data_IF_610955485818
#
_entry.id   IF_610955485818
#
_cell.length_a   1.000
_cell.length_b   1.000
_cell.length_c   1.000
_cell.angle_alpha   90.00
_cell.angle_beta   90.00
_cell.angle_gamma   90.00
#
_symmetry.space_group_name_H-M   'P 1'
#
loop_
_entity.id
_entity.type
_entity.pdbx_description
1 polymer ?
#
# COMPACT_ATOMS: atom_id res chain seq x y z
N UNK A 1 -14.03 -2.67 -22.95
CA UNK A 1 -14.03 -1.47 -22.68
C UNK A 1 -15.32 -0.82 -22.47
N UNK A 2 -16.25 -1.78 -21.37
CA UNK A 2 -17.86 -1.08 -21.22
C UNK A 2 -18.56 -1.40 -19.49
N UNK A 3 -17.65 -1.03 -18.82
CA UNK A 3 -18.34 -1.61 -17.79
C UNK A 3 -17.59 0.46 -16.75
N UNK A 4 -17.48 1.41 -16.98
CA UNK A 4 -17.39 2.66 -15.96
C UNK A 4 -18.12 3.74 -16.12
N UNK A 5 -19.40 3.80 -16.86
CA UNK A 5 -20.27 4.77 -16.99
C UNK A 5 -21.25 4.99 -16.36
N UNK A 6 -21.76 4.29 -14.90
CA UNK A 6 -22.97 3.96 -14.89
C UNK A 6 -22.98 4.15 -13.06
N UNK A 7 -21.93 4.74 -12.70
CA UNK A 7 -22.05 5.16 -11.20
C UNK A 7 -21.67 6.39 -11.26
N UNK A 8 -21.94 7.35 -11.98
CA UNK A 8 -21.32 9.14 -12.04
C UNK A 8 -22.80 9.58 -12.22
N UNK A 9 -23.88 9.02 -11.96
CA UNK A 9 -25.21 9.95 -12.05
C UNK A 9 -26.34 9.64 -11.00
N UNK A 10 -26.06 9.27 -9.92
CA UNK A 10 -26.72 9.68 -8.45
C UNK A 10 -26.14 10.42 -7.34
N UNK A 11 -25.44 11.21 -7.85
CA UNK A 11 -24.88 12.39 -6.68
C UNK A 11 -24.84 13.80 -6.89
N UNK A 12 -25.54 13.96 -7.75
CA UNK A 12 -26.41 15.62 -8.46
C UNK A 12 -27.55 15.33 -8.36
N UNK A 13 -28.20 15.50 -7.83
CA UNK A 13 -30.02 16.06 -8.32
C UNK A 13 -31.09 16.17 -7.60
N UNK A 14 -31.16 17.40 -7.09
CA UNK A 14 -32.20 18.09 -6.80
C UNK A 14 -33.00 18.29 -5.82
N UNK A 15 -32.87 19.05 -4.77
CA UNK A 15 -34.98 19.39 -4.06
C UNK A 15 -35.52 18.99 -4.23
N UNK A 16 -35.93 19.15 -2.40
CA UNK A 16 -37.35 18.72 -2.22
C UNK A 16 -38.73 19.14 -3.30
N UNK A 17 -39.51 18.27 -3.17
CA UNK A 17 -40.96 18.17 -3.29
C UNK A 17 -42.11 17.73 -2.65
N UNK A 18 -42.89 18.65 -2.06
CA UNK A 18 -44.01 18.03 -1.57
C UNK A 18 -45.19 17.39 -2.66
N UNK A 19 -45.04 15.88 -2.67
CA UNK A 19 -46.04 15.32 -3.17
C UNK A 19 -47.12 14.27 -2.18
N UNK A 20 -48.02 15.20 -2.05
CA UNK A 20 -49.52 14.40 -1.33
C UNK A 20 -50.07 13.06 -1.96
N UNK A 21 -50.14 11.75 -1.31
CA UNK A 21 -50.91 10.67 -1.64
C UNK A 21 -52.01 10.43 -1.08
N UNK A 22 -53.12 10.70 -1.42
CA UNK A 22 -54.26 10.43 -1.03
C UNK A 22 -54.55 9.14 -1.64
N UNK A 23 -54.97 8.21 -0.46
CA UNK A 23 -55.26 6.87 -0.63
C UNK A 23 -56.57 6.77 -0.05
N UNK A 24 -58.09 6.77 -0.54
CA UNK A 24 -58.82 6.58 -0.05
C UNK A 24 -59.01 5.09 0.22
N UNK A 25 -59.52 4.41 1.73
CA UNK A 25 -59.87 3.09 1.98
C UNK A 25 -60.77 3.25 2.85
N UNK A 26 -61.93 3.14 2.28
CA UNK A 26 -63.65 2.92 3.64
C UNK A 26 -63.60 1.62 4.29
N UNK A 27 -63.67 1.78 5.75
CA UNK A 27 -64.63 0.96 6.57
C UNK A 27 -65.18 1.89 7.33
N UNK A 28 -66.33 1.35 7.45
CA UNK A 28 -67.22 2.12 8.87
C UNK A 28 -67.19 1.08 10.05
N UNK A 29 -67.16 2.06 11.26
CA UNK A 29 -68.20 2.02 12.45
C UNK A 29 -67.79 2.26 13.74
N UNK A 30 -67.92 3.25 14.22
CA UNK A 30 -68.05 3.26 15.84
C UNK A 30 -67.19 4.66 16.32
N UNK A 31 -67.91 4.99 16.64
CA UNK A 31 -67.22 6.55 17.66
C UNK A 31 -66.61 6.06 19.13
N UNK A 32 -65.06 6.85 19.31
CA UNK A 32 -64.72 7.15 20.78
C UNK A 32 -64.43 8.30 20.67
N UNK A 33 -64.80 9.56 20.78
CA UNK A 33 -63.22 11.06 21.03
C UNK A 33 -62.50 10.53 22.47
N UNK A 34 -61.15 10.50 21.83
CA UNK A 34 -59.83 10.53 23.34
C UNK A 34 -58.83 11.03 22.57
N UNK A 35 -58.90 12.71 23.10
CA UNK A 35 -57.40 13.46 23.04
C UNK A 35 -56.54 12.78 24.25
N UNK A 36 -55.88 11.89 23.15
CA UNK A 36 -54.48 11.77 24.19
C UNK A 36 -52.80 11.98 23.25
N UNK A 37 -52.35 12.96 23.73
CA UNK A 37 -50.70 13.09 23.58
C UNK A 37 -50.31 12.23 24.55
N UNK A 38 -49.14 11.03 23.34
CA UNK A 38 -47.75 10.51 23.99
C UNK A 38 -46.75 11.14 23.22
N UNK A 39 -45.60 11.35 23.94
CA UNK A 39 -44.55 11.67 23.62
C UNK A 39 -44.40 9.79 23.74
N UNK A 40 -43.05 9.26 22.65
CA UNK A 40 -41.93 8.78 22.68
C UNK A 40 -41.88 7.64 21.37
N UNK A 41 -41.64 8.15 20.41
CA UNK A 41 -41.07 7.54 19.57
C UNK A 41 -39.73 6.86 19.57
N UNK A 42 -39.54 5.47 20.07
CA UNK A 42 -39.14 5.10 19.90
C UNK A 42 -37.99 4.72 18.52
N UNK A 43 -37.17 5.18 18.37
CA UNK A 43 -36.46 4.69 16.83
C UNK A 43 -35.98 3.21 16.55
N UNK A 44 -36.42 2.71 15.78
CA UNK A 44 -36.49 0.75 15.73
C UNK A 44 -35.15 0.64 15.40
N UNK A 45 -34.73 -0.24 16.93
CA UNK A 45 -33.05 -0.64 16.35
C UNK A 45 -33.05 -1.42 15.46
N UNK A 46 -32.11 -1.13 14.51
CA UNK A 46 -31.60 -2.26 13.57
C UNK A 46 -31.48 -3.56 13.72
N UNK A 47 -32.79 -4.52 13.62
CA UNK A 47 -32.29 -5.59 13.64
C UNK A 47 -30.80 -6.40 13.58
N UNK A 48 -30.33 -6.96 13.99
CA UNK A 48 -28.97 -6.75 13.74
C UNK A 48 -28.92 -8.29 12.64
N UNK A 49 -28.98 -8.34 11.52
CA UNK A 49 -28.81 -9.68 11.02
C UNK A 49 -27.61 -10.28 11.42
N UNK A 50 -27.00 -11.48 11.74
CA UNK A 50 -26.42 -11.99 12.21
C UNK A 50 -25.22 -12.58 10.83
N UNK A 51 -26.05 -12.54 9.48
CA UNK A 51 -25.18 -12.69 8.27
C UNK A 51 -24.70 -11.50 8.05
N UNK A 52 -25.15 -10.14 8.47
CA UNK A 52 -24.09 -9.49 8.17
C UNK A 52 -23.30 -9.65 9.04
N UNK A 53 -22.80 -9.29 10.08
CA UNK A 53 -21.89 -9.51 11.30
C UNK A 53 -20.50 -10.10 10.70
N UNK A 54 -21.15 -11.67 10.19
CA UNK A 54 -19.98 -12.17 10.16
C UNK A 54 -20.03 -12.30 8.74
N UNK A 55 -20.28 -11.53 7.63
CA UNK A 55 -19.31 -10.82 6.07
C UNK A 55 -18.72 -9.37 6.61
N UNK A 56 -18.87 -8.88 7.39
CA UNK A 56 -18.39 -7.71 7.79
C UNK A 56 -16.65 -8.28 8.63
N UNK A 57 -16.74 -8.87 9.49
CA UNK A 57 -15.55 -9.88 9.57
C UNK A 57 -14.41 -10.39 8.93
N UNK A 58 -15.52 -11.25 7.90
CA UNK A 58 -14.77 -11.87 7.29
C UNK A 58 -14.08 -11.17 6.37
N UNK A 59 -14.40 -10.09 6.00
CA UNK A 59 -13.84 -8.83 4.59
C UNK A 59 -13.11 -8.45 5.24
N UNK A 60 -12.99 -8.15 6.41
CA UNK A 60 -11.86 -7.40 7.57
C UNK A 60 -10.88 -8.28 7.28
N UNK A 61 -10.43 -9.69 7.75
CA UNK A 61 -9.62 -10.72 7.80
C UNK A 61 -8.93 -10.71 6.50
N UNK A 62 -9.55 -10.83 5.54
CA UNK A 62 -9.49 -10.63 4.15
C UNK A 62 -8.70 -9.74 3.88
N UNK A 63 -9.06 -8.37 4.02
CA UNK A 63 -8.06 -7.11 4.06
C UNK A 63 -6.73 -7.39 4.71
N UNK A 64 -6.95 -7.25 5.69
CA UNK A 64 -5.48 -7.88 6.66
C UNK A 64 -4.48 -8.72 6.80
N UNK A 65 -4.75 -10.05 6.12
CA UNK A 65 -4.13 -11.23 4.76
C UNK A 65 -3.74 -10.39 3.93
N UNK A 66 -4.31 -10.02 2.79
CA UNK A 66 -3.82 -9.16 2.12
C UNK A 66 -2.75 -8.16 1.82
N UNK A 67 -3.18 -7.75 2.96
CA UNK A 67 -1.78 -6.08 3.59
C UNK A 67 -0.98 -7.11 4.19
N UNK A 68 -0.96 -8.06 5.03
CA UNK A 68 0.38 -8.78 5.52
C UNK A 68 1.34 -9.75 4.39
N UNK A 69 0.34 -10.55 3.24
CA UNK A 69 1.00 -10.93 2.32
C UNK A 69 1.79 -9.71 1.35
N UNK A 70 1.40 -8.97 0.78
CA UNK A 70 1.80 -7.18 0.38
C UNK A 70 3.20 -7.26 1.03
N UNK A 71 2.60 -6.91 2.33
CA UNK A 71 4.60 -6.53 2.88
C UNK A 71 5.44 -7.92 2.61
N UNK A 72 4.83 -9.12 3.08
CA UNK A 72 6.00 -10.25 2.94
C UNK A 72 6.91 -9.90 1.56
N UNK A 73 5.85 -10.28 0.65
CA UNK A 73 6.30 -9.94 -1.13
C UNK A 73 7.25 -9.01 -0.83
N UNK A 74 6.88 -7.56 -0.57
CA UNK A 74 7.88 -6.61 -0.60
C UNK A 74 8.94 -6.83 0.08
N UNK A 75 8.89 -7.26 1.18
CA UNK A 75 10.10 -7.57 2.13
C UNK A 75 11.09 -8.64 1.35
N UNK A 76 10.36 -9.51 1.03
CA UNK A 76 11.13 -10.38 0.18
C UNK A 76 11.75 -9.98 -0.82
N UNK A 77 10.94 -9.31 -1.99
CA UNK A 77 11.77 -8.44 -2.80
C UNK A 77 13.11 -7.48 -2.85
N UNK A 78 12.66 -6.71 -1.30
CA UNK A 78 13.81 -6.07 -1.25
C UNK A 78 15.01 -6.41 -0.57
N UNK A 79 14.98 -7.68 0.36
CA UNK A 79 16.08 -8.36 1.07
C UNK A 79 16.76 -8.77 -0.37
N UNK A 80 15.90 -9.84 -1.20
CA UNK A 80 16.53 -10.78 -2.69
C UNK A 80 17.57 -9.29 -3.63
N UNK A 81 16.97 -7.88 -3.48
CA UNK A 81 17.51 -6.65 -4.28
C UNK A 81 18.54 -6.24 -3.37
N UNK A 82 18.80 -6.07 -2.14
CA UNK A 82 19.81 -5.66 -1.17
C UNK A 82 21.03 -6.71 -1.09
N UNK A 83 20.59 -7.67 -1.27
CA UNK A 83 21.98 -9.08 -1.23
C UNK A 83 22.34 -8.53 -2.56
N UNK A 84 22.09 -8.43 -3.61
CA UNK A 84 22.50 -8.38 -5.31
C UNK A 84 23.59 -7.09 -5.31
N UNK A 85 23.06 -5.70 -4.39
CA UNK A 85 23.33 -4.67 -4.57
C UNK A 85 24.53 -4.71 -4.05
N UNK A 86 24.52 -5.27 -2.46
CA UNK A 86 25.65 -5.40 -1.56
C UNK A 86 26.65 -5.96 -2.24
N UNK A 87 26.39 -7.41 -2.67
CA UNK A 87 27.61 -7.99 -3.48
C UNK A 87 28.00 -7.25 -4.98
N UNK A 88 27.53 -6.36 -5.32
CA UNK A 88 27.96 -5.69 -6.51
C UNK A 88 28.96 -4.69 -6.08
N UNK A 89 28.36 -3.85 -4.84
CA UNK A 89 29.66 -2.63 -4.05
C UNK A 89 30.52 -3.30 -3.56
N UNK A 90 30.55 -4.68 -3.32
CA UNK A 90 31.34 -5.26 -2.29
C UNK A 90 32.72 -6.09 -3.81
N UNK A 91 32.08 -6.30 -4.55
CA UNK A 91 33.47 -6.64 -5.92
C UNK A 91 33.64 -5.56 -6.76
N UNK A 92 32.89 -4.01 -6.23
CA UNK A 92 33.35 -2.91 -7.14
C UNK A 92 34.96 -2.24 -6.41
N UNK A 93 36.10 -1.63 -7.40
CA UNK A 93 37.34 -1.27 -6.87
C UNK A 93 37.29 0.43 -7.20
N UNK A 94 38.11 1.32 -6.54
CA UNK A 94 38.55 2.17 -7.11
C UNK A 94 37.70 3.63 -6.66
N UNK A 95 37.70 4.44 -7.97
CA UNK A 95 36.90 5.82 -7.65
C UNK A 95 35.43 5.20 -7.21
N UNK A 96 34.62 4.20 -8.09
CA UNK A 96 33.29 3.71 -8.46
C UNK A 96 33.05 3.52 -7.15
N UNK A 97 33.58 2.82 -6.10
CA UNK A 97 33.20 2.64 -4.40
C UNK A 97 32.97 3.64 -4.12
N UNK A 98 33.57 4.65 -3.91
CA UNK A 98 33.21 5.88 -3.10
C UNK A 98 31.83 6.23 -3.43
N UNK A 99 31.56 6.37 -5.22
CA UNK A 99 29.89 6.62 -5.53
C UNK A 99 29.53 6.29 -5.13
N UNK A 100 29.18 4.82 -5.10
CA UNK A 100 28.48 3.90 -5.35
C UNK A 100 28.36 4.12 -4.04
N UNK A 101 28.93 4.08 -2.89
CA UNK A 101 29.21 3.78 -1.70
C UNK A 101 27.96 4.98 -0.98
N UNK A 102 28.12 6.06 -1.24
CA UNK A 102 27.60 7.30 -1.22
C UNK A 102 25.78 7.14 -2.29
N UNK A 103 26.08 6.73 -3.35
CA UNK A 103 24.83 6.16 -3.45
C UNK A 103 23.87 5.54 -2.67
N UNK A 104 24.34 4.27 -2.39
CA UNK A 104 23.71 3.23 -1.69
C UNK A 104 23.45 3.95 -0.49
N UNK A 105 23.82 4.45 0.43
CA UNK A 105 23.52 5.00 1.65
C UNK A 105 21.99 5.73 1.28
N UNK A 106 22.03 6.79 0.37
CA UNK A 106 20.76 7.46 0.35
C UNK A 106 19.73 6.39 0.12
N UNK A 107 20.24 5.22 -0.96
CA UNK A 107 19.37 4.12 -1.79
C UNK A 107 18.61 3.48 -0.41
N UNK A 108 19.42 3.33 0.54
CA UNK A 108 19.26 1.93 1.39
C UNK A 108 17.97 3.16 2.68
N UNK A 109 18.56 4.22 2.37
CA UNK A 109 18.11 4.74 3.46
C UNK A 109 16.43 5.42 3.11
N UNK A 110 15.79 5.37 2.00
CA UNK A 110 14.81 5.58 1.31
C UNK A 110 13.83 4.26 1.40
N UNK A 111 14.45 3.32 1.13
CA UNK A 111 13.44 1.79 1.54
C UNK A 111 13.58 1.77 2.81
N UNK A 112 14.40 1.88 3.50
CA UNK A 112 14.13 1.64 5.21
C UNK A 112 13.18 2.05 5.20
N UNK A 113 12.76 3.28 5.16
CA UNK A 113 11.75 4.18 5.48
C UNK A 113 10.44 3.42 4.85
N UNK A 114 10.68 2.70 3.64
CA UNK A 114 9.41 2.69 2.41
C UNK A 114 9.41 1.18 3.81
N UNK A 115 10.05 0.43 4.03
CA UNK A 115 10.05 -1.03 4.68
C UNK A 115 9.16 -1.12 6.13
N UNK A 116 9.88 0.41 6.91
CA UNK A 116 8.96 0.37 7.88
C UNK A 116 7.79 0.80 7.72
N UNK A 117 7.72 1.84 7.44
CA UNK A 117 6.43 2.22 7.24
C UNK A 117 5.08 1.15 6.27
N UNK A 118 5.50 0.06 5.92
CA UNK A 118 4.83 -1.18 5.43
C UNK A 118 4.41 -1.92 6.39
N UNK A 119 5.91 -2.32 6.78
CA UNK A 119 5.90 -3.21 7.81
C UNK A 119 4.61 -2.54 9.60
N UNK A 120 4.72 -1.78 9.78
CA UNK A 120 4.28 -1.02 10.58
C UNK A 120 2.25 -0.88 10.55
N UNK A 121 2.01 -1.11 9.17
CA UNK A 121 0.76 -1.42 8.87
C UNK A 121 0.45 -2.66 8.25
N UNK A 122 1.08 -3.39 8.35
CA UNK A 122 0.68 -4.75 8.75
C UNK A 122 1.27 -5.51 9.75
N UNK A 123 2.19 -5.19 10.90
CA UNK A 123 2.25 -5.96 11.70
C UNK A 123 2.27 -5.02 13.04
N UNK A 124 1.38 -6.24 13.82
CA UNK A 124 0.74 -5.52 15.42
C UNK A 124 1.90 -5.75 16.24
N UNK A 125 2.99 -6.08 16.28
CA UNK A 125 4.25 -6.58 16.99
C UNK A 125 5.56 -5.70 17.22
N UNK A 126 5.76 -5.11 18.00
CA UNK A 126 7.05 -4.78 18.34
C UNK A 126 8.48 -5.28 17.53
N UNK A 127 8.27 -6.74 18.52
CA UNK A 127 9.25 -7.38 18.03
C UNK A 127 9.33 -7.75 16.98
N UNK A 128 8.19 -7.96 16.24
CA UNK A 128 8.50 -8.55 14.45
C UNK A 128 8.65 -7.34 13.74
N UNK A 129 8.57 -6.47 14.15
CA UNK A 129 8.68 -4.52 13.56
C UNK A 129 10.18 -4.78 13.43
N UNK A 130 10.61 -5.04 14.48
CA UNK A 130 12.54 -4.76 14.75
C UNK A 130 13.03 -5.93 14.00
N UNK A 131 12.33 -7.27 14.03
CA UNK A 131 13.35 -8.25 13.31
C UNK A 131 13.44 -8.05 11.59
N UNK A 132 12.14 -7.67 11.06
CA UNK A 132 11.66 -6.91 9.96
C UNK A 132 12.88 -5.97 9.43
N UNK A 133 13.26 -5.10 9.97
CA UNK A 133 14.07 -3.89 9.90
C UNK A 133 15.38 -4.00 10.10
N UNK A 134 15.76 -4.83 11.04
CA UNK A 134 17.36 -5.68 11.49
C UNK A 134 17.21 -6.43 10.06
N UNK A 135 16.69 -7.64 9.79
CA UNK A 135 17.09 -8.34 8.48
C UNK A 135 17.46 -7.31 7.38
N UNK A 136 16.63 -6.29 7.34
CA UNK A 136 16.93 -5.52 5.83
C UNK A 136 18.38 -5.02 6.45
N UNK A 137 18.97 -4.69 7.94
CA UNK A 137 19.56 -4.19 7.75
C UNK A 137 20.70 -4.85 7.56
N UNK A 138 20.72 -5.50 7.87
CA UNK A 138 22.43 -6.64 7.83
C UNK A 138 22.25 -7.39 6.29
N UNK A 139 21.25 -7.20 5.79
CA UNK A 139 21.31 -7.94 4.34
C UNK A 139 22.44 -7.13 3.59
N UNK A 140 22.68 -6.12 3.33
CA UNK A 140 23.35 -5.68 2.50
C UNK A 140 24.47 -5.73 2.76
N UNK A 141 25.10 -5.42 4.08
CA UNK A 141 26.32 -5.91 4.59
C UNK A 141 27.31 -7.64 4.15
N UNK A 142 25.90 -8.48 4.71
CA UNK A 142 26.27 -9.66 3.94
C UNK A 142 26.55 -10.06 2.88
N UNK A 143 25.65 -8.74 1.61
CA UNK A 143 25.95 -9.08 0.50
C UNK A 143 27.74 -8.49 0.17
N UNK A 144 27.86 -7.67 0.49
CA UNK A 144 29.08 -7.08 0.66
C UNK A 144 30.32 -7.37 1.12
N UNK A 145 30.60 -8.48 2.20
CA UNK A 145 31.16 -9.33 2.67
C UNK A 145 31.36 -10.53 1.83
N UNK A 146 30.02 -10.98 0.98
CA UNK A 146 29.79 -11.89 0.30
C UNK A 146 30.87 -11.66 -0.91
N UNK A 147 30.92 -10.00 -1.39
CA UNK A 147 31.12 -9.88 -2.30
C UNK A 147 32.97 -9.71 -2.40
N UNK A 148 33.10 -9.06 -1.23
CA UNK A 148 34.80 -8.77 -0.95
C UNK A 148 35.63 -10.53 -1.02
N UNK A 149 34.62 -11.44 -0.68
CA UNK A 149 35.74 -12.73 -0.46
C UNK A 149 34.91 -13.35 -1.78
N UNK A 150 34.45 -13.04 -3.01
CA UNK A 150 33.99 -13.66 -3.95
C UNK A 150 35.30 -13.21 -4.64
N UNK A 151 35.76 -11.77 -4.40
CA UNK A 151 36.27 -10.92 -5.81
C UNK A 151 37.48 -11.54 -6.49
N UNK A 152 38.24 -12.07 -5.81
CA UNK A 152 39.40 -13.00 -6.40
C UNK A 152 39.18 -13.92 -7.89
N UNK A 153 38.02 -14.26 -7.87
CA UNK A 153 37.37 -15.16 -8.64
C UNK A 153 36.53 -14.50 -9.20
N UNK A 154 35.93 -13.76 -9.26
CA UNK A 154 34.48 -13.22 -10.07
C UNK A 154 35.04 -11.75 -10.52
N UNK A 155 34.52 -11.81 -11.54
CA UNK A 155 35.26 -10.72 -12.60
C UNK A 155 33.69 -10.06 -13.17
N UNK A 156 33.67 -8.94 -12.37
CA UNK A 156 32.22 -7.72 -13.10
C UNK A 156 32.35 -7.92 -14.05
N UNK A 157 33.32 -7.59 -14.95
CA UNK A 157 33.60 -7.44 -16.31
C UNK A 157 32.86 -8.35 -17.13
N UNK A 158 32.54 -9.92 -16.21
CA UNK A 158 32.38 -11.22 -17.81
C UNK A 158 31.12 -11.07 -18.12
N UNK A 159 31.02 -11.63 -19.12
CA UNK A 159 29.46 -11.88 -20.28
C UNK A 159 28.72 -12.40 -19.30
N UNK A 160 28.94 -13.82 -18.56
CA UNK A 160 27.89 -14.04 -17.44
C UNK A 160 27.80 -13.07 -16.31
N UNK A 161 28.73 -12.91 -15.74
CA UNK A 161 28.45 -11.99 -14.45
C UNK A 161 27.37 -11.23 -14.94
N UNK A 162 27.40 -10.15 -16.11
CA UNK A 162 26.45 -9.41 -16.28
C UNK A 162 25.15 -10.02 -16.93
N UNK A 163 24.88 -11.01 -17.19
CA UNK A 163 23.46 -11.82 -17.92
C UNK A 163 22.85 -12.11 -16.33
N UNK A 164 23.78 -12.58 -15.70
CA UNK A 164 22.73 -13.34 -14.56
C UNK A 164 22.59 -11.90 -13.41
N UNK A 165 23.18 -11.36 -13.12
CA UNK A 165 23.08 -10.06 -12.65
C UNK A 165 22.16 -9.44 -12.81
N UNK A 166 22.29 -8.75 -14.19
CA UNK A 166 20.76 -8.17 -15.42
C UNK A 166 19.52 -8.89 -14.97
N UNK A 167 19.54 -10.63 -15.31
CA UNK A 167 18.11 -10.88 -15.52
C UNK A 167 17.86 -11.16 -13.21
N UNK A 168 18.57 -11.08 -12.65
CA UNK A 168 18.31 -11.24 -11.17
C UNK A 168 17.98 -9.80 -10.96
N UNK A 169 18.61 -8.43 -11.18
CA UNK A 169 17.99 -7.31 -10.97
C UNK A 169 16.94 -6.81 -11.95
N UNK A 170 16.57 -7.38 -12.90
CA UNK A 170 15.59 -7.19 -13.74
C UNK A 170 13.81 -8.05 -12.96
N UNK A 171 13.87 -9.22 -12.32
CA UNK A 171 13.07 -10.28 -11.42
C UNK A 171 12.65 -9.05 -9.92
N UNK A 172 14.13 -8.50 -9.55
CA UNK A 172 13.92 -7.93 -8.36
C UNK A 172 13.45 -6.79 -8.54
N UNK A 173 13.84 -6.03 -9.35
CA UNK A 173 12.79 -4.36 -10.05
C UNK A 173 11.89 -4.83 -10.72
N UNK A 174 10.69 -5.87 -10.48
CA UNK A 174 9.95 -5.81 -11.77
C UNK A 174 9.10 -6.34 -10.24
N UNK A 175 9.37 -6.93 -8.93
CA UNK A 175 8.32 -7.35 -7.92
C UNK A 175 8.46 -6.11 -7.50
N UNK A 176 9.84 -5.35 -7.05
CA UNK A 176 8.98 -4.25 -6.43
C UNK A 176 8.33 -3.32 -7.24
N UNK A 177 8.73 -3.07 -8.19
CA UNK A 177 7.49 -2.39 -9.17
C UNK A 177 6.33 -2.95 -8.96
N UNK A 178 5.79 -4.40 -9.28
CA UNK A 178 4.62 -4.41 -8.69
C UNK A 178 3.83 -4.14 -7.51
N UNK A 179 4.96 -4.45 -6.57
CA UNK A 179 4.63 -3.78 -5.01
C UNK A 179 4.22 -2.64 -4.81
N UNK A 180 5.42 -1.54 -5.42
CA UNK A 180 5.08 -0.17 -5.69
C UNK A 180 3.80 0.34 -5.68
N UNK A 181 3.51 0.35 -7.04
CA UNK A 181 2.45 0.52 -7.93
C UNK A 181 1.02 0.39 -7.57
N UNK A 182 1.18 -1.41 -7.38
CA UNK A 182 -0.35 -1.98 -6.90
C UNK A 182 -0.29 -1.87 -5.61
N UNK A 183 0.38 -2.43 -4.95
CA UNK A 183 -0.06 -2.64 -3.22
C UNK A 183 0.10 -1.55 -2.70
N UNK A 184 1.18 -0.63 -3.28
CA UNK A 184 1.23 0.67 -2.09
C UNK A 184 0.72 1.60 -2.85
N UNK A 185 0.67 2.11 -4.26
CA UNK A 185 -0.17 3.32 -4.86
C UNK A 185 -1.23 3.28 -4.69
N UNK A 186 -1.93 1.95 -5.47
CA UNK A 186 -3.32 2.00 -5.85
C UNK A 186 -4.25 1.46 -4.33
N UNK A 187 -3.46 0.91 -3.64
CA UNK A 187 -4.22 0.20 -2.60
C UNK A 187 -4.46 1.77 -1.13
N UNK A 188 -3.37 2.54 -1.48
CA UNK A 188 -3.06 3.40 -0.01
C UNK A 188 -3.79 5.21 -0.81
N UNK A 189 -3.57 4.65 -2.12
CA UNK A 189 -4.12 6.14 -2.80
C UNK A 189 -5.13 6.69 -4.00
N UNK A 190 -5.55 4.90 -4.25
CA UNK A 190 -6.91 5.12 -4.86
C UNK A 190 -7.69 3.99 -4.47
N UNK A 191 -7.53 3.36 -4.15
CA UNK A 191 -9.10 2.21 -3.99
C UNK A 191 -9.02 3.03 -2.24
N UNK A 192 -8.37 3.37 -1.10
CA UNK A 192 -8.54 3.36 0.04
C UNK A 192 -9.53 4.58 0.51
N UNK A 193 -10.88 4.70 0.91
CA UNK A 193 -11.88 5.13 1.11
C UNK A 193 -11.90 6.12 2.28
N UNK A 194 -10.34 6.08 3.02
CA UNK A 194 -10.10 6.97 3.74
C UNK A 194 -9.31 8.14 3.33
N UNK A 195 -8.79 8.02 1.81
CA UNK A 195 -8.02 8.56 1.69
C UNK A 195 -8.55 9.79 0.47
N UNK A 196 -9.70 8.80 -0.04
CA UNK A 196 -10.80 9.42 -1.37
C UNK A 196 -11.86 10.62 -0.24
N UNK A 197 -11.56 10.22 0.87
CA UNK A 197 -12.40 11.88 2.08
C UNK A 197 -11.28 12.36 2.75
N UNK A 198 -10.37 12.82 2.09
CA UNK A 198 -9.28 13.92 2.27
C UNK A 198 -9.51 14.99 1.70
N UNK A 199 -8.99 16.18 1.87
CA UNK A 199 -9.13 17.38 0.97
C UNK A 199 -8.41 16.96 -0.21
N UNK A 200 -8.87 17.82 -1.59
CA UNK A 200 -8.16 17.43 -2.61
C UNK A 200 -6.74 18.33 -3.09
N UNK A 201 -6.78 19.43 -1.67
CA UNK A 201 -5.38 20.02 -1.71
C UNK A 201 -4.32 18.40 -1.14
N UNK A 202 -4.93 17.83 -0.22
CA UNK A 202 -4.20 16.97 0.46
C UNK A 202 -3.76 15.82 -0.39
N UNK A 203 -4.35 15.46 -1.21
CA UNK A 203 -4.75 14.55 -2.20
C UNK A 203 -3.34 14.83 -3.23
N UNK A 204 -3.34 16.17 -3.88
CA UNK A 204 -2.32 16.54 -4.61
C UNK A 204 -0.96 16.74 -3.75
N UNK A 205 -1.02 16.95 -2.74
CA UNK A 205 0.35 17.41 -1.79
C UNK A 205 0.79 15.95 -1.84
N UNK A 206 0.44 14.66 -1.47
CA UNK A 206 0.36 13.34 -1.43
C UNK A 206 1.32 13.13 -3.04
N UNK A 207 0.39 13.26 -4.14
CA UNK A 207 0.67 12.64 -5.37
C UNK A 207 2.09 14.02 -5.22
N UNK A 208 2.31 14.84 -5.32
CA UNK A 208 3.64 15.43 -5.67
C UNK A 208 4.74 15.04 -4.62
N UNK A 209 4.43 14.40 -3.56
CA UNK A 209 5.48 14.19 -2.84
C UNK A 209 5.99 12.85 -3.19
N UNK A 210 5.04 11.91 -3.60
CA UNK A 210 5.45 10.84 -4.21
C UNK A 210 5.85 10.76 -5.46
N UNK A 211 6.10 11.75 -6.48
CA UNK A 211 6.56 12.21 -7.75
C UNK A 211 8.36 12.78 -7.45
N UNK A 212 8.06 13.45 -6.36
CA UNK A 212 9.21 14.16 -5.87
C UNK A 212 10.59 12.70 -5.02
N UNK A 213 9.62 12.03 -4.61
CA UNK A 213 10.37 10.64 -3.63
C UNK A 213 11.22 10.14 -5.05
N UNK A 214 10.14 9.71 -5.76
CA UNK A 214 10.60 9.34 -7.47
C UNK A 214 11.48 10.04 -8.38
N UNK A 215 11.72 11.19 -8.31
CA UNK A 215 12.78 12.08 -8.84
C UNK A 215 13.78 11.96 -7.83
N UNK A 216 14.05 11.67 -6.78
CA UNK A 216 15.14 12.37 -5.50
C UNK A 216 15.54 10.59 -6.14
N UNK A 217 15.01 9.46 -5.91
CA UNK A 217 15.77 7.95 -6.27
C UNK A 217 16.04 7.97 -8.02
N UNK A 218 15.57 8.74 -8.92
CA UNK A 218 16.24 8.30 -10.14
C UNK A 218 17.49 9.09 -10.35
N UNK A 219 17.59 10.37 -9.31
CA UNK A 219 18.69 11.48 -9.43
C UNK A 219 19.52 10.92 -8.66
N UNK A 220 19.61 10.25 -7.62
CA UNK A 220 20.49 9.29 -6.62
C UNK A 220 20.98 8.22 -7.71
N UNK A 221 20.23 7.75 -8.84
CA UNK A 221 20.81 6.54 -9.77
C UNK A 221 21.29 7.37 -10.81
N UNK A 222 21.61 8.23 -10.92
CA UNK A 222 22.61 9.19 -12.12
C UNK A 222 23.73 8.68 -12.07
N UNK A 223 23.79 8.87 -10.14
CA UNK A 223 25.36 8.92 -9.88
C UNK A 223 25.96 7.38 -9.23
N UNK A 224 24.82 6.50 -9.23
CA UNK A 224 24.68 5.49 -8.94
C UNK A 224 25.48 4.26 -10.39
#
# INVERSE_FOLDING_TARGET
>A
MHFIECESSVFFGAQGSMLHGHGHAHGEITAQEAVITPADRETPKPTENPYHENAVDQNEQNSKIRRKIATLIFEAGVVFHSVIIGLDLGVTTGSEFKTLLAALCFHQFFEGIAIGSSALSSLESTSKLFMVNFIFAITTPIGQVIGIGIRSTYSDSSTTSLWVQGILNCVAGGILLYTGLVELLTYNMTTNGQFLSRQTAQRFALYISLWLGAGLMALIGKWA
#
